data_IF_594678522705
#
_entry.id   IF_594678522705
#
_cell.length_a   1.000
_cell.length_b   1.000
_cell.length_c   1.000
_cell.angle_alpha   90.00
_cell.angle_beta   90.00
_cell.angle_gamma   90.00
#
_symmetry.space_group_name_H-M   'P 1'
#
loop_
_entity.id
_entity.type
_entity.pdbx_description
1 polymer ?
#
# COMPACT_ATOMS: atom_id res chain seq x y z
N UNK A 1 12.32 4.93 -53.09
CA UNK A 1 11.31 3.99 -52.82
C UNK A 1 11.09 3.52 -51.52
N UNK A 2 12.36 2.89 -51.16
CA UNK A 2 12.48 2.20 -49.62
C UNK A 2 12.20 3.23 -48.17
N UNK A 3 13.14 4.57 -48.18
CA UNK A 3 12.77 5.85 -47.48
C UNK A 3 10.92 6.17 -47.43
N UNK A 4 10.45 6.23 -48.62
CA UNK A 4 9.25 6.32 -48.58
C UNK A 4 7.84 5.86 -47.83
N UNK A 5 8.31 3.70 -48.09
CA UNK A 5 7.61 2.82 -47.83
C UNK A 5 7.63 2.94 -45.47
N UNK A 6 9.25 3.50 -45.62
CA UNK A 6 9.13 3.87 -43.86
C UNK A 6 8.39 4.61 -43.18
N UNK A 7 8.66 6.21 -43.77
CA UNK A 7 7.61 7.34 -43.37
C UNK A 7 6.30 7.07 -43.69
N UNK A 8 5.41 5.79 -44.57
CA UNK A 8 4.40 5.92 -44.75
C UNK A 8 3.75 4.81 -43.51
N UNK A 9 4.99 4.12 -43.42
CA UNK A 9 4.29 3.16 -42.19
C UNK A 9 4.81 3.82 -40.72
N UNK A 10 5.35 4.42 -40.32
CA UNK A 10 5.68 4.98 -39.32
C UNK A 10 4.70 6.16 -39.18
N UNK A 11 4.05 7.06 -40.33
CA UNK A 11 2.55 7.80 -40.33
C UNK A 11 1.95 6.73 -39.99
N UNK A 12 1.42 5.92 -40.44
CA UNK A 12 0.30 4.64 -40.45
C UNK A 12 0.62 4.52 -38.98
N UNK A 13 1.45 4.08 -38.52
CA UNK A 13 1.77 3.18 -36.89
C UNK A 13 1.35 4.23 -35.47
N UNK A 14 1.30 5.53 -36.34
CA UNK A 14 1.53 7.01 -35.35
C UNK A 14 -0.13 7.03 -35.16
N UNK A 15 -1.01 7.12 -36.70
CA UNK A 15 -2.18 7.42 -36.57
C UNK A 15 -2.92 5.89 -35.85
N UNK A 16 -2.56 5.16 -36.08
CA UNK A 16 -3.00 3.70 -35.64
C UNK A 16 -2.96 4.10 -34.28
N UNK A 17 -1.89 4.36 -33.62
CA UNK A 17 -1.65 4.80 -32.09
C UNK A 17 -2.21 6.00 -31.55
N UNK A 18 -2.83 6.24 -32.07
CA UNK A 18 -3.66 7.67 -31.89
C UNK A 18 -5.51 7.15 -31.89
N UNK A 19 -5.98 6.62 -32.47
CA UNK A 19 -7.03 6.09 -33.17
C UNK A 19 -7.24 4.60 -31.81
N UNK A 20 -6.02 4.27 -30.87
CA UNK A 20 -6.27 2.86 -30.30
C UNK A 20 -5.80 3.43 -29.08
N UNK A 21 -5.87 4.97 -29.08
CA UNK A 21 -6.08 5.35 -27.49
C UNK A 21 -7.41 5.58 -26.88
N UNK A 22 -6.83 5.00 -25.40
CA UNK A 22 -8.54 4.25 -24.44
C UNK A 22 -8.32 5.43 -23.65
N UNK A 23 -9.55 6.29 -23.26
CA UNK A 23 -9.73 7.30 -22.73
C UNK A 23 -8.86 6.83 -21.22
N UNK A 24 -8.02 7.65 -20.85
CA UNK A 24 -7.48 7.64 -19.98
C UNK A 24 -8.53 8.07 -18.26
N UNK A 25 -8.88 7.13 -17.89
CA UNK A 25 -9.68 7.12 -16.41
C UNK A 25 -8.97 7.77 -15.09
N UNK A 26 -8.14 8.15 -15.19
CA UNK A 26 -6.95 9.59 -14.52
C UNK A 26 -7.39 10.25 -14.65
N UNK A 27 -8.87 10.27 -13.62
CA UNK A 27 -9.36 11.93 -13.28
C UNK A 27 -9.74 11.49 -11.95
N UNK A 28 -8.05 11.92 -11.32
CA UNK A 28 -8.10 12.76 -9.88
C UNK A 28 -8.46 14.30 -10.33
N UNK A 29 -9.71 14.48 -10.09
CA UNK A 29 -10.22 15.80 -9.73
C UNK A 29 -9.77 16.15 -8.72
N UNK A 30 -8.94 17.36 -8.42
CA UNK A 30 -7.93 18.51 -7.45
C UNK A 30 -9.19 17.97 -6.34
N UNK A 31 -10.08 17.72 -5.91
CA UNK A 31 -11.19 17.39 -5.18
C UNK A 31 -11.26 15.78 -4.71
N UNK A 32 -11.21 14.95 -5.68
CA UNK A 32 -11.05 13.54 -5.55
C UNK A 32 -9.41 13.12 -5.11
N UNK A 33 -8.32 13.84 -5.30
CA UNK A 33 -7.16 14.20 -4.97
C UNK A 33 -7.07 13.88 -3.62
N UNK A 34 -7.48 15.64 -3.03
CA UNK A 34 -7.91 16.07 -1.65
C UNK A 34 -8.08 14.62 -0.33
N UNK A 35 -9.51 14.43 -1.13
CA UNK A 35 -10.41 12.98 -0.59
C UNK A 35 -9.09 11.80 0.08
N UNK A 36 -8.39 11.59 -0.67
CA UNK A 36 -7.70 10.16 -1.04
C UNK A 36 -6.47 10.83 0.16
N UNK A 37 -5.58 11.85 -0.15
CA UNK A 37 -4.56 12.10 1.32
C UNK A 37 -5.10 12.48 2.09
N UNK A 38 -6.45 13.43 2.55
CA UNK A 38 -7.17 13.24 4.05
C UNK A 38 -7.08 11.88 4.20
N UNK A 39 -7.87 11.07 4.04
CA UNK A 39 -8.32 9.69 4.20
C UNK A 39 -6.96 9.12 4.20
N UNK A 40 -5.84 9.00 3.63
CA UNK A 40 -4.73 7.99 3.98
C UNK A 40 -3.78 8.69 5.00
N UNK A 41 -3.81 10.25 5.61
CA UNK A 41 -3.44 10.64 6.90
C UNK A 41 -4.19 10.89 7.73
N UNK A 42 -5.61 10.54 7.77
CA UNK A 42 -6.45 10.03 8.96
C UNK A 42 -6.09 8.17 9.24
N UNK A 43 -6.38 7.74 8.06
CA UNK A 43 -5.62 6.17 8.47
C UNK A 43 -4.42 6.19 9.73
N UNK A 44 -3.36 6.74 8.87
CA UNK A 44 -2.12 7.00 9.90
C UNK A 44 -2.13 7.05 10.67
N UNK A 45 -2.56 8.80 10.81
CA UNK A 45 -2.68 9.19 12.34
C UNK A 45 -3.32 8.10 13.18
N UNK A 46 -4.93 7.45 12.87
CA UNK A 46 -5.61 6.37 13.19
C UNK A 46 -4.54 5.03 14.06
N UNK A 47 -3.81 4.69 12.83
CA UNK A 47 -3.14 3.47 13.00
C UNK A 47 -2.25 4.18 14.98
N UNK A 48 -1.32 5.07 14.52
CA UNK A 48 -0.43 5.72 15.60
C UNK A 48 -1.03 5.52 16.77
N UNK A 49 -2.56 6.23 16.60
CA UNK A 49 -2.98 6.60 18.09
C UNK A 49 -3.13 4.86 18.78
N UNK A 50 -3.76 4.18 17.61
CA UNK A 50 -4.38 2.47 18.06
C UNK A 50 -3.02 1.97 18.56
N UNK A 51 -2.37 2.04 18.04
CA UNK A 51 -0.59 1.37 18.07
C UNK A 51 -0.47 1.90 19.65
N UNK A 52 -0.11 3.09 19.95
CA UNK A 52 -0.30 4.09 21.21
C UNK A 52 -0.97 3.13 22.19
N UNK A 53 -2.10 3.80 22.57
CA UNK A 53 -3.21 2.79 23.19
C UNK A 53 -2.82 1.65 23.45
N UNK A 54 -2.28 0.41 22.50
CA UNK A 54 -2.65 -0.85 22.48
C UNK A 54 -0.50 -1.26 23.03
N UNK A 55 -0.28 -0.33 22.97
CA UNK A 55 1.30 -0.29 23.10
C UNK A 55 1.90 -1.75 24.32
N UNK A 56 1.05 -1.12 25.52
CA UNK A 56 1.39 -2.07 26.47
C UNK A 56 0.49 -2.98 26.51
N UNK A 57 -0.44 -3.78 26.04
CA UNK A 57 -0.69 -4.99 25.76
C UNK A 57 -0.12 -5.76 24.46
N UNK A 58 0.36 -5.53 23.50
CA UNK A 58 1.44 -5.68 22.76
C UNK A 58 2.92 -6.00 23.48
N UNK A 59 3.19 -5.14 24.55
CA UNK A 59 4.58 -5.71 25.30
C UNK A 59 4.19 -6.94 25.93
N UNK A 60 2.53 -6.81 26.53
CA UNK A 60 2.92 -7.98 27.48
C UNK A 60 2.30 -9.29 26.94
N UNK A 61 1.57 -9.44 25.67
CA UNK A 61 1.57 -10.33 25.24
C UNK A 61 3.26 -11.33 24.34
N UNK A 62 4.07 -10.41 24.35
CA UNK A 62 5.36 -10.64 23.99
C UNK A 62 6.58 -11.16 25.22
N UNK A 63 5.83 -10.79 26.31
CA UNK A 63 6.28 -10.92 27.84
C UNK A 63 6.13 -12.41 27.99
N UNK A 64 4.76 -12.51 27.95
CA UNK A 64 3.96 -14.19 28.34
C UNK A 64 4.88 -14.95 27.72
N UNK A 65 5.63 -15.13 26.86
CA UNK A 65 6.13 -16.07 26.17
C UNK A 65 7.42 -16.94 26.78
N UNK A 66 8.08 -15.68 27.93
CA UNK A 66 8.81 -16.25 28.33
C UNK A 66 9.11 -16.68 29.88
N UNK A 67 7.62 -16.73 30.15
CA UNK A 67 7.39 -17.53 31.51
C UNK A 67 7.89 -18.84 31.86
N UNK A 68 9.30 -18.90 32.92
CA UNK A 68 10.05 -20.27 33.30
C UNK A 68 9.28 -21.21 33.62
N UNK A 69 9.65 -22.35 33.29
CA UNK A 69 8.24 -23.56 34.55
C UNK A 69 9.12 -23.43 35.95
N UNK A 70 8.15 -23.26 36.53
CA UNK A 70 8.49 -22.87 37.90
C UNK A 70 8.33 -24.58 38.11
N UNK A 71 9.23 -25.24 38.12
CA UNK A 71 9.47 -26.46 38.89
C UNK A 71 8.93 -26.55 40.22
N UNK A 72 8.22 -27.51 39.89
CA UNK A 72 7.33 -27.61 41.72
C UNK A 72 8.05 -27.76 42.87
N UNK A 73 8.33 -27.52 43.40
CA UNK A 73 8.81 -27.71 44.87
C UNK A 73 8.91 -29.09 45.08
N UNK A 74 9.51 -29.37 45.12
CA UNK A 74 9.85 -31.48 45.96
C UNK A 74 9.36 -31.16 47.50
N UNK A 75 8.34 -31.51 47.80
CA UNK A 75 7.45 -31.47 48.99
C UNK A 75 8.38 -32.30 50.37
N UNK A 76 8.70 -32.18 51.20
CA UNK A 76 9.86 -32.45 51.99
C UNK A 76 9.31 -33.05 52.89
N UNK A 77 9.51 -34.59 52.99
CA UNK A 77 8.84 -35.60 53.91
C UNK A 77 10.59 -36.35 54.57
#
# INVERSE_FOLDING_TARGET
MKQAVRSVALVSALVAGVLLSESAHAYIDPGTGSILLQGLIAAIAGAFVTMGMYWERVKAFFRRSNAPNVDEPAEHD
#
